data_IF_428928402509
#
_entry.id   IF_428928402509
#
_cell.length_a   1.000
_cell.length_b   1.000
_cell.length_c   1.000
_cell.angle_alpha   90.00
_cell.angle_beta   90.00
_cell.angle_gamma   90.00
#
_symmetry.space_group_name_H-M   'P 1'
#
loop_
_entity.id
_entity.type
_entity.pdbx_description
1 polymer ?
#
# COMPACT_ATOMS: atom_id res chain seq x y z
N UNK A 1 13.80 -0.59 -23.15
CA UNK A 1 12.50 0.35 -22.81
C UNK A 1 11.88 -0.43 -22.42
N UNK A 2 11.34 -0.95 -20.99
CA UNK A 2 10.35 -2.33 -20.43
C UNK A 2 8.89 -1.40 -19.95
N UNK A 3 7.97 -1.71 -21.30
CA UNK A 3 6.97 -1.47 -21.24
C UNK A 3 6.42 -1.83 -19.84
N UNK A 4 5.90 -1.28 -19.07
CA UNK A 4 4.83 -1.26 -17.41
C UNK A 4 3.61 -1.96 -18.48
N UNK A 5 3.62 -3.61 -18.15
CA UNK A 5 2.37 -4.30 -18.40
C UNK A 5 1.24 -3.60 -17.28
N UNK A 6 0.63 -2.87 -17.88
CA UNK A 6 -0.84 -2.45 -17.26
C UNK A 6 -1.71 -3.82 -16.85
N UNK A 7 -1.84 -4.34 -15.48
CA UNK A 7 -2.62 -5.28 -15.13
C UNK A 7 -3.54 -5.34 -14.47
N UNK A 8 -4.25 -5.55 -15.61
CA UNK A 8 -6.14 -5.01 -15.54
C UNK A 8 -6.64 -5.23 -14.53
N UNK A 9 -7.58 -4.27 -13.72
CA UNK A 9 -7.80 -4.73 -11.92
C UNK A 9 -8.76 -5.91 -12.24
N UNK A 10 -8.94 -6.65 -11.64
CA UNK A 10 -10.04 -8.31 -11.74
C UNK A 10 -11.24 -7.58 -11.22
N UNK A 11 -12.02 -8.23 -12.04
CA UNK A 11 -13.59 -8.21 -11.81
C UNK A 11 -14.23 -8.50 -10.40
N UNK A 12 -14.93 -7.72 -9.38
CA UNK A 12 -14.99 -7.99 -8.09
C UNK A 12 -16.02 -8.74 -7.97
N UNK A 13 -16.18 -9.79 -8.73
CA UNK A 13 -17.74 -10.67 -8.56
C UNK A 13 -17.21 -12.37 -7.96
N UNK A 14 -15.99 -11.94 -7.16
CA UNK A 14 -15.99 -13.27 -6.94
C UNK A 14 -15.20 -13.48 -5.67
N UNK A 15 -15.43 -13.55 -4.25
CA UNK A 15 -14.48 -13.43 -2.95
C UNK A 15 -13.55 -14.45 -3.59
N UNK A 16 -12.53 -13.72 -3.50
CA UNK A 16 -11.40 -14.37 -3.62
C UNK A 16 -10.23 -14.70 -2.45
N UNK A 17 -10.09 -15.69 -2.02
CA UNK A 17 -9.17 -16.03 -1.13
C UNK A 17 -7.88 -15.30 -0.70
N UNK A 18 -7.89 -14.97 -0.99
CA UNK A 18 -6.13 -14.14 -0.46
C UNK A 18 -5.28 -15.13 0.38
N UNK A 19 -4.08 -15.06 0.37
CA UNK A 19 -3.41 -15.75 1.27
C UNK A 19 -1.52 -14.77 1.42
N UNK A 20 -1.05 -14.79 1.87
CA UNK A 20 0.84 -14.21 2.17
C UNK A 20 1.34 -15.07 1.56
N UNK A 21 2.45 -14.74 1.05
CA UNK A 21 3.59 -15.70 0.76
C UNK A 21 4.62 -15.12 1.19
N UNK A 22 5.70 -15.96 1.53
CA UNK A 22 7.23 -15.41 2.28
C UNK A 22 7.95 -15.32 0.95
N UNK A 23 8.66 -14.31 0.82
CA UNK A 23 9.83 -14.27 -0.50
C UNK A 23 10.85 -14.71 -0.17
N UNK A 24 11.47 -15.32 -0.99
CA UNK A 24 12.94 -15.23 -0.78
C UNK A 24 13.51 -14.09 -1.18
N UNK A 25 15.19 -14.26 -0.61
CA UNK A 25 15.90 -12.85 -0.61
C UNK A 25 15.84 -11.97 -2.08
N UNK A 26 15.32 -11.05 -2.24
CA UNK A 26 15.22 -10.77 -3.49
C UNK A 26 13.86 -10.97 -4.65
N UNK A 27 13.04 -12.42 -4.04
CA UNK A 27 12.71 -12.86 -5.14
C UNK A 27 11.40 -12.62 -5.41
N UNK A 28 11.09 -10.72 -5.27
CA UNK A 28 9.77 -10.72 -5.57
C UNK A 28 9.40 -10.62 -7.20
N UNK A 29 10.78 -10.09 -7.95
CA UNK A 29 10.42 -9.32 -9.17
C UNK A 29 10.54 -11.44 -9.76
N UNK A 30 11.29 -12.23 -9.45
CA UNK A 30 11.07 -13.55 -9.55
C UNK A 30 9.46 -14.57 -9.30
N UNK A 31 9.26 -14.38 -8.08
CA UNK A 31 7.80 -14.56 -7.60
C UNK A 31 6.37 -14.28 -8.68
N UNK A 32 6.28 -12.60 -8.66
CA UNK A 32 5.75 -12.22 -9.69
C UNK A 32 5.80 -12.68 -11.44
N UNK A 33 6.66 -12.59 -11.84
CA UNK A 33 6.94 -13.48 -13.29
C UNK A 33 6.47 -15.52 -13.24
N UNK A 34 6.51 -15.99 -12.21
CA UNK A 34 6.48 -17.48 -11.99
C UNK A 34 4.60 -17.54 -11.67
N UNK A 35 4.26 -16.05 -10.76
CA UNK A 35 3.07 -16.27 -10.41
C UNK A 35 2.02 -16.31 -11.49
N UNK A 36 2.41 -15.24 -12.39
CA UNK A 36 1.56 -14.90 -13.88
C UNK A 36 1.47 -15.87 -14.44
N UNK A 37 2.99 -16.78 -14.84
CA UNK A 37 3.14 -17.88 -15.91
C UNK A 37 1.98 -19.22 -15.36
N UNK A 38 1.37 -18.55 -13.99
CA UNK A 38 0.70 -19.69 -13.12
C UNK A 38 -0.53 -19.64 -13.53
N UNK A 39 -1.13 -17.93 -14.24
CA UNK A 39 -2.32 -17.56 -13.92
C UNK A 39 -3.16 -17.06 -12.47
N UNK A 40 -1.82 -16.86 -11.62
CA UNK A 40 -2.65 -16.80 -10.25
C UNK A 40 -2.40 -14.89 -10.16
N UNK A 41 -3.19 -15.07 -9.72
CA UNK A 41 -3.62 -13.53 -9.42
C UNK A 41 -2.73 -12.74 -7.95
N UNK A 42 -1.36 -12.15 -7.68
CA UNK A 42 -0.84 -11.54 -7.03
C UNK A 42 -1.02 -10.69 -6.68
N UNK A 43 -0.64 -9.70 -5.41
CA UNK A 43 -0.62 -8.26 -5.22
C UNK A 43 0.87 -8.16 -4.36
N UNK A 44 1.65 -7.00 -4.65
CA UNK A 44 2.43 -6.81 -3.90
C UNK A 44 2.73 -5.03 -3.77
N UNK A 45 1.63 -4.40 -2.93
CA UNK A 45 1.80 -2.81 -2.59
C UNK A 45 2.88 -2.60 -3.01
N UNK A 46 3.29 -1.36 -3.57
CA UNK A 46 4.61 -0.48 -3.21
C UNK A 46 4.27 1.10 -2.41
N UNK A 47 5.32 1.30 -1.98
CA UNK A 47 5.24 2.60 -1.54
C UNK A 47 6.32 3.57 -1.77
N UNK A 48 6.08 4.97 -2.04
CA UNK A 48 7.57 5.88 -2.11
C UNK A 48 8.26 5.68 -1.54
N UNK A 49 10.01 6.11 -0.84
CA UNK A 49 10.52 6.20 -0.07
C UNK A 49 11.62 7.43 -0.73
N UNK A 50 11.39 8.34 -0.02
CA UNK A 50 12.94 9.45 -0.34
C UNK A 50 14.11 8.62 0.05
N UNK A 51 14.86 9.30 -1.19
CA UNK A 51 16.55 8.66 -1.32
C UNK A 51 17.26 9.80 -1.80
N UNK A 52 18.45 9.35 -1.28
CA UNK A 52 19.45 10.61 -1.47
C UNK A 52 19.89 9.73 -2.76
N UNK A 53 19.89 10.36 -3.61
CA UNK A 53 20.55 10.27 -4.75
C UNK A 53 21.85 11.56 -5.10
N UNK A 54 22.86 11.01 -6.10
CA UNK A 54 24.33 11.97 -6.42
C UNK A 54 23.90 13.25 -7.07
N UNK A 55 22.77 13.20 -7.55
CA UNK A 55 21.69 14.51 -8.15
C UNK A 55 20.73 15.00 -7.06
N UNK A 56 20.60 14.68 -5.88
CA UNK A 56 19.82 15.37 -5.04
C UNK A 56 18.42 14.43 -4.69
N UNK A 57 17.53 15.05 -3.52
CA UNK A 57 16.66 13.73 -3.50
C UNK A 57 15.84 13.43 -4.42
N UNK A 58 15.76 12.30 -4.53
CA UNK A 58 14.97 11.15 -5.61
C UNK A 58 14.00 10.17 -4.75
N UNK A 59 12.72 9.89 -5.24
CA UNK A 59 11.83 9.25 -5.21
C UNK A 59 11.68 7.52 -5.74
N UNK A 60 12.19 6.37 -4.82
CA UNK A 60 12.15 5.18 -5.02
C UNK A 60 11.22 4.31 -4.78
N UNK A 61 10.17 3.40 -5.35
CA UNK A 61 9.01 2.42 -5.40
C UNK A 61 10.05 1.11 -4.57
N UNK A 62 9.35 1.04 -3.50
CA UNK A 62 9.50 -0.50 -2.25
C UNK A 62 8.69 -0.67 -1.97
N UNK A 63 8.77 -2.22 -1.63
CA UNK A 63 7.61 -2.93 -1.38
C UNK A 63 7.04 -2.40 0.19
N UNK A 64 6.01 -2.18 -0.03
CA UNK A 64 5.13 -1.90 1.40
C UNK A 64 5.26 -2.88 2.66
N UNK A 65 5.34 -4.16 2.47
CA UNK A 65 5.68 -5.21 2.96
C UNK A 65 6.93 -5.98 2.57
N UNK A 66 8.32 -5.59 2.68
CA UNK A 66 9.26 -6.52 2.30
C UNK A 66 9.20 -7.59 2.54
N UNK A 67 9.49 -8.10 1.81
CA UNK A 67 9.58 -9.78 1.75
C UNK A 67 8.59 -10.74 1.38
N UNK A 68 7.00 -9.93 1.43
CA UNK A 68 5.89 -10.75 1.35
C UNK A 68 4.96 -10.19 0.19
N UNK A 69 4.05 -11.00 -0.52
CA UNK A 69 3.69 -10.90 -1.32
C UNK A 69 1.79 -11.74 -1.15
N UNK A 70 1.10 -11.12 -1.27
CA UNK A 70 -0.32 -11.51 -1.85
C UNK A 70 -0.80 -12.12 -2.86
N UNK A 71 -1.16 -13.37 -2.58
CA UNK A 71 -1.78 -14.19 -3.57
C UNK A 71 -3.40 -15.21 -3.64
N UNK A 72 -3.70 -15.07 -4.47
CA UNK A 72 -5.28 -15.89 -4.61
C UNK A 72 -4.93 -17.30 -4.62
N UNK A 73 -5.55 -17.99 -3.95
CA UNK A 73 -5.61 -19.39 -4.14
C UNK A 73 -6.94 -20.18 -3.75
N UNK A 74 -7.36 -21.49 -4.02
CA UNK A 74 -8.08 -22.12 -3.34
C UNK A 74 -7.54 -23.42 -2.44
N UNK A 75 -7.97 -23.27 -0.99
CA UNK A 75 -7.45 -23.89 0.26
C UNK A 75 -7.85 -25.39 -0.45
N UNK A 76 -6.54 -25.95 -0.42
CA UNK A 76 -6.67 -27.76 -0.56
C UNK A 76 -6.51 -27.76 -2.39
N UNK A 77 -6.39 -26.66 -3.31
CA UNK A 77 -6.11 -27.32 -4.53
C UNK A 77 -5.04 -27.32 -4.34
N UNK A 78 -4.38 -28.15 -6.20
CA UNK A 78 -3.48 -28.29 -6.68
C UNK A 78 -2.38 -26.96 -6.83
N UNK A 79 -2.83 -25.84 -6.70
CA UNK A 79 -2.25 -24.53 -6.50
C UNK A 79 -1.52 -23.92 -5.59
N UNK A 80 -2.05 -24.41 -4.60
CA UNK A 80 -1.95 -24.23 -3.20
C UNK A 80 -0.23 -25.04 -3.47
N UNK A 81 -0.22 -26.21 -4.06
CA UNK A 81 1.30 -27.10 -3.67
C UNK A 81 2.22 -26.21 -4.34
N UNK A 82 1.53 -25.77 -6.21
CA UNK A 82 2.09 -25.36 -7.24
C UNK A 82 3.14 -23.74 -6.16
N UNK A 83 2.17 -23.04 -5.18
CA UNK A 83 2.43 -21.45 -5.04
C UNK A 83 3.63 -21.99 -4.32
N UNK A 84 3.83 -22.95 -3.43
CA UNK A 84 5.27 -23.25 -2.02
C UNK A 84 6.34 -23.52 -2.75
N UNK A 85 6.14 -24.45 -4.31
CA UNK A 85 7.04 -24.41 -5.33
C UNK A 85 7.68 -23.42 -5.73
N UNK A 86 7.04 -22.05 -5.80
CA UNK A 86 7.63 -21.39 -7.08
C UNK A 86 8.54 -20.35 -6.82
N UNK A 87 9.26 -20.27 -7.93
CA UNK A 87 10.83 -20.06 -7.99
C UNK A 87 10.56 -18.55 -7.28
N UNK A 88 11.36 -18.19 -6.28
CA UNK A 88 10.85 -16.69 -6.03
C UNK A 88 10.18 -16.42 -4.49
N UNK A 89 9.14 -17.68 -4.10
CA UNK A 89 8.42 -18.16 -2.97
C UNK A 89 9.21 -18.75 -2.07
N UNK A 90 8.94 -18.49 -0.85
CA UNK A 90 10.09 -19.17 0.18
C UNK A 90 8.48 -20.65 0.98
N UNK A 91 7.77 -19.94 1.10
CA UNK A 91 6.54 -20.62 1.70
C UNK A 91 5.47 -19.60 1.74
N UNK A 92 4.32 -20.43 2.32
CA UNK A 92 2.82 -19.53 2.46
C UNK A 92 3.53 -19.44 4.05
N UNK A 93 2.33 -18.52 4.01
CA UNK A 93 2.36 -17.94 5.62
C UNK A 93 1.03 -17.93 6.13
N UNK A 94 0.95 -19.57 6.95
CA UNK A 94 -0.33 -19.96 7.29
C UNK A 94 -0.22 -20.76 8.79
N UNK A 95 -1.22 -20.11 9.43
CA UNK A 95 -1.58 -20.56 11.10
C UNK A 95 -1.39 -21.66 11.48
N UNK A 96 -2.42 -22.13 10.63
CA UNK A 96 -2.97 -23.54 10.37
C UNK A 96 -2.99 -24.27 10.00
N UNK A 97 -1.79 -25.61 9.23
CA UNK A 97 -2.32 -26.05 8.03
C UNK A 97 -3.10 -26.91 7.70
N UNK A 98 -3.90 -27.58 9.09
CA UNK A 98 -5.11 -27.95 8.68
C UNK A 98 -6.22 -27.35 8.44
N UNK A 99 -6.15 -25.79 8.87
CA UNK A 99 -7.47 -25.17 8.45
C UNK A 99 -7.13 -23.75 8.11
N UNK A 100 -6.49 -23.76 6.94
CA UNK A 100 -5.84 -21.99 6.18
C UNK A 100 -6.50 -21.87 5.97
N UNK A 101 -6.88 -19.93 6.45
CA UNK A 101 -7.71 -19.19 6.63
C UNK A 101 -7.37 -18.03 5.52
N UNK A 102 -8.04 -17.84 4.58
CA UNK A 102 -7.89 -16.17 4.02
C UNK A 102 -7.70 -15.20 4.87
N UNK A 103 -6.91 -14.56 3.96
CA UNK A 103 -7.30 -12.50 4.79
C UNK A 103 -8.72 -12.44 4.69
N UNK A 104 -9.07 -11.43 5.41
CA UNK A 104 -10.33 -10.36 5.04
C UNK A 104 -9.91 -10.06 4.02
N UNK A 105 -11.19 -10.34 2.83
CA UNK A 105 -11.49 -9.32 1.92
C UNK A 105 -11.21 -7.79 2.48
N UNK A 106 -12.14 -7.15 3.26
CA UNK A 106 -11.75 -5.73 3.52
C UNK A 106 -10.65 -5.34 3.48
N UNK A 107 -10.06 -5.84 3.69
CA UNK A 107 -8.53 -5.65 4.18
C UNK A 107 -7.70 -5.17 3.02
N UNK A 108 -7.99 -5.98 1.68
CA UNK A 108 -6.92 -6.22 0.60
C UNK A 108 -8.35 -5.39 0.00
N UNK A 109 -9.60 -5.01 0.09
CA UNK A 109 -10.35 -3.73 -0.60
C UNK A 109 -9.52 -2.52 -0.18
N UNK A 110 -9.58 -2.02 1.65
CA UNK A 110 -8.87 -1.37 1.70
C UNK A 110 -7.48 -0.79 1.05
N UNK A 111 -6.87 -1.93 0.83
CA UNK A 111 -5.30 -1.85 0.80
C UNK A 111 -4.99 -0.86 -0.38
N UNK A 112 -5.68 -1.75 -1.24
CA UNK A 112 -5.94 -1.47 -2.77
C UNK A 112 -6.83 -0.08 -3.35
N UNK A 113 -7.67 0.43 -2.49
CA UNK A 113 -8.22 1.51 -2.95
C UNK A 113 -7.49 2.63 -2.41
N UNK A 114 -6.68 2.42 -1.71
CA UNK A 114 -5.05 3.19 -1.29
C UNK A 114 -4.46 3.35 -2.18
N UNK A 115 -4.65 2.49 -3.44
CA UNK A 115 -3.21 2.22 -4.44
C UNK A 115 -3.41 2.87 -5.61
N UNK A 116 -2.82 3.72 -6.60
CA UNK A 116 -2.56 3.33 -7.46
C UNK A 116 -2.87 2.63 -8.56
N UNK A 117 -2.75 2.54 -10.23
CA UNK A 117 -3.16 1.64 -11.01
C UNK A 117 -1.71 0.93 -10.76
N UNK A 118 -1.04 1.27 -10.77
CA UNK A 118 -0.02 0.95 -10.54
C UNK A 118 0.61 -0.26 -9.41
N UNK A 119 -0.25 -0.32 -8.40
CA UNK A 119 -0.19 -1.33 -7.01
C UNK A 119 0.42 -0.13 -6.24
N UNK A 120 1.13 1.10 -6.03
CA UNK A 120 1.59 2.01 -5.87
C UNK A 120 1.07 2.56 -4.51
N UNK A 121 0.83 3.23 -3.25
CA UNK A 121 0.33 3.51 -2.37
C UNK A 121 0.40 4.97 -2.95
N UNK A 122 -1.03 5.58 -2.95
CA UNK A 122 -1.25 6.84 -3.30
C UNK A 122 -0.36 7.65 -1.87
N UNK A 123 0.33 8.91 -2.60
CA UNK A 123 1.59 9.43 -1.33
C UNK A 123 0.57 10.68 -0.73
N UNK A 124 0.41 10.88 0.50
CA UNK A 124 -0.36 12.09 0.91
C UNK A 124 -0.20 13.32 -0.07
N UNK A 125 1.04 13.14 -0.81
CA UNK A 125 0.93 14.75 -1.82
C UNK A 125 0.23 14.58 -2.98
N UNK A 126 -0.78 13.48 -3.47
CA UNK A 126 -2.01 13.68 -4.41
C UNK A 126 -2.54 13.38 -4.01
N UNK A 127 -2.90 13.78 -2.84
CA UNK A 127 -4.36 13.75 -1.44
C UNK A 127 -4.15 15.06 -0.72
N UNK A 128 -3.61 16.07 -0.72
CA UNK A 128 -3.53 17.14 -0.38
C UNK A 128 -2.63 18.41 -1.31
N UNK A 129 -3.24 19.75 -1.25
CA UNK A 129 -2.44 20.16 -1.69
C UNK A 129 -2.30 21.71 -0.85
N UNK A 130 -1.61 22.43 -0.98
CA UNK A 130 -1.02 23.96 0.13
C UNK A 130 -3.03 24.77 -0.53
N UNK A 131 -3.44 25.11 0.79
CA UNK A 131 -4.49 25.53 0.86
C UNK A 131 -5.87 24.83 1.44
N UNK A 132 -5.34 23.28 0.41
CA UNK A 132 -6.77 22.76 1.30
C UNK A 132 -7.47 22.78 3.06
N UNK A 133 -8.41 22.35 3.01
CA UNK A 133 -8.92 22.24 4.05
C UNK A 133 -8.63 20.99 4.46
N UNK A 134 -8.29 20.82 5.94
CA UNK A 134 -8.49 19.33 6.29
C UNK A 134 -9.08 19.55 7.43
N UNK A 135 -9.29 18.40 8.12
CA UNK A 135 -10.04 17.84 9.30
C UNK A 135 -9.06 17.03 10.22
N UNK A 136 -8.35 17.24 10.73
CA UNK A 136 -7.70 16.26 11.91
C UNK A 136 -8.29 14.96 12.86
N UNK A 137 -7.65 13.76 12.52
CA UNK A 137 -8.84 12.72 12.95
C UNK A 137 -8.37 11.92 14.18
N UNK A 138 -7.25 12.67 14.44
CA UNK A 138 -7.38 11.99 15.96
C UNK A 138 -5.67 13.05 16.34
N UNK A 139 -5.25 12.46 17.75
CA UNK A 139 -4.61 13.38 18.66
C UNK A 139 -5.02 14.87 18.98
N UNK A 140 -4.42 15.48 19.86
CA UNK A 140 -4.80 16.72 21.15
C UNK A 140 -5.38 17.69 19.68
N UNK A 141 -5.25 17.46 18.58
CA UNK A 141 -6.13 18.67 17.68
C UNK A 141 -7.52 18.17 16.71
N UNK A 142 -7.60 17.04 17.31
CA UNK A 142 -8.87 15.73 16.72
C UNK A 142 -10.41 16.50 16.32
N UNK A 143 -10.88 16.85 15.53
CA UNK A 143 -11.94 17.28 14.70
C UNK A 143 -11.49 18.74 14.57
N UNK A 144 -10.51 19.48 14.41
CA UNK A 144 -10.19 20.72 14.46
C UNK A 144 -10.17 20.71 12.70
N UNK A 145 -10.87 21.70 12.03
CA UNK A 145 -10.67 22.01 10.51
C UNK A 145 -9.17 22.99 10.30
N UNK A 146 -8.38 22.77 9.82
CA UNK A 146 -6.95 23.69 9.51
C UNK A 146 -7.04 23.18 8.16
N UNK A 147 -5.81 24.59 7.53
CA UNK A 147 -5.87 24.58 6.33
C UNK A 147 -4.05 24.31 6.28
N UNK A 148 -3.78 23.63 5.12
CA UNK A 148 -2.67 22.50 4.46
C UNK A 148 -1.56 24.24 4.02
N UNK A 149 -0.93 24.31 4.62
CA UNK A 149 0.02 25.34 4.24
C UNK A 149 1.45 24.27 3.48
N UNK A 150 2.07 23.37 4.03
CA UNK A 150 2.82 22.72 3.01
C UNK A 150 2.62 21.32 2.99
N UNK A 151 2.98 20.12 2.74
CA UNK A 151 3.68 18.66 2.66
C UNK A 151 4.99 18.77 2.68
N UNK A 152 5.52 18.11 3.90
CA UNK A 152 7.00 17.78 3.72
C UNK A 152 7.23 16.52 2.78
N UNK A 153 8.31 16.41 2.93
CA UNK A 153 9.15 14.83 1.72
C UNK A 153 9.01 13.49 2.91
N UNK A 154 8.17 13.85 4.52
CA UNK A 154 7.94 12.83 4.95
C UNK A 154 6.73 12.09 5.28
N UNK A 155 5.91 13.16 4.56
CA UNK A 155 4.49 12.75 4.81
C UNK A 155 3.55 13.24 5.54
N UNK A 156 4.41 14.56 6.27
CA UNK A 156 3.82 15.47 7.15
C UNK A 156 2.92 16.62 6.79
N UNK A 157 1.79 16.75 7.20
CA UNK A 157 1.17 18.11 6.62
C UNK A 157 1.58 18.90 7.80
N UNK A 158 1.97 20.48 6.96
CA UNK A 158 2.00 21.81 8.43
C UNK A 158 0.77 22.03 7.57
N UNK A 159 0.33 22.56 9.15
CA UNK A 159 -1.19 22.71 8.54
C UNK A 159 -1.39 24.39 9.84
N UNK A 160 -2.13 25.40 8.88
CA UNK A 160 -2.12 26.37 10.02
C UNK A 160 -3.65 26.35 10.22
N UNK A 161 -3.75 26.26 11.66
CA UNK A 161 -4.91 26.40 12.12
C UNK A 161 -5.51 28.25 13.10
N UNK A 162 -6.62 28.09 13.48
CA UNK A 162 -6.52 29.24 14.36
C UNK A 162 -7.54 29.16 15.70
N UNK A 163 -6.38 28.98 16.86
CA UNK A 163 -6.80 28.98 17.73
C UNK A 163 -6.72 30.19 18.83
N UNK A 164 -8.10 30.48 19.28
CA UNK A 164 -8.67 31.52 19.77
C UNK A 164 -8.29 33.08 19.85
N UNK A 165 -8.09 33.14 17.91
CA UNK A 165 -7.75 34.30 17.44
C UNK A 165 -6.57 34.30 17.08
N UNK A 166 -5.44 33.30 17.39
CA UNK A 166 -3.73 33.42 16.79
C UNK A 166 -3.87 32.16 16.05
N UNK A 167 -3.09 32.58 14.66
CA UNK A 167 -2.56 31.27 14.30
C UNK A 167 -1.67 30.75 14.13
N UNK A 168 -1.75 28.88 14.73
CA UNK A 168 -0.81 28.46 15.30
C UNK A 168 -0.51 27.38 14.02
N UNK A 169 1.02 27.45 13.69
CA UNK A 169 1.28 26.19 13.00
C UNK A 169 1.42 24.63 13.38
N UNK A 170 1.26 23.86 13.11
CA UNK A 170 1.04 22.17 13.69
C UNK A 170 1.58 21.39 12.54
N UNK A 171 2.41 20.32 12.54
CA UNK A 171 2.96 19.46 11.70
C UNK A 171 2.67 18.36 12.27
N UNK A 172 1.26 17.33 11.45
CA UNK A 172 0.82 15.70 11.72
C UNK A 172 1.48 15.17 10.66
N UNK A 173 1.05 13.75 10.82
CA UNK A 173 1.29 12.59 9.74
C UNK A 173 0.21 13.19 8.72
N UNK A 174 0.35 12.95 7.55
CA UNK A 174 -1.14 13.16 6.79
C UNK A 174 -2.16 12.16 6.71
N UNK A 175 -1.84 11.14 7.39
CA UNK A 175 -2.65 9.91 7.81
C UNK A 175 -3.51 9.73 8.85
N UNK A 176 -3.20 10.97 9.43
CA UNK A 176 -4.69 11.46 10.41
C UNK A 176 -5.03 12.93 9.63
N UNK A 177 -5.26 13.02 8.92
CA UNK A 177 -5.91 13.83 8.25
C UNK A 177 -6.86 13.61 6.80
N UNK A 178 -8.03 14.13 6.95
CA UNK A 178 -9.07 14.11 5.83
C UNK A 178 -9.54 15.71 5.64
N UNK A 179 -9.74 15.78 4.01
CA UNK A 179 -9.92 16.59 3.21
C UNK A 179 -11.77 17.04 4.03
N UNK A 180 -11.69 18.20 4.38
CA UNK A 180 -12.73 18.65 4.66
C UNK A 180 -13.49 19.01 3.49
N UNK A 181 -14.60 18.45 3.45
CA UNK A 181 -15.64 18.62 1.86
C UNK A 181 -16.50 20.18 2.29
#
# INVERSE_FOLDING_TARGET
MARAQVIPLPDHSRSQNWFVAQLKPNGLAMAQRNLDRQGLQHFAPLRHEAVRTPRGMGRRARPLFPGYIFVTLEPFSPQWRAVSATRGISRLVIADPRSPRPLPDAFLDELRARCDASGTLCAARDAFAPGDQVRILSGPFAEIVAMVDHLDEEDRLRLIMDLLGQKVTVTIPAHIAEKAG
#
